data_IF_853345846611
#
_entry.id   IF_853345846611
#
_cell.length_a   1.000
_cell.length_b   1.000
_cell.length_c   1.000
_cell.angle_alpha   90.00
_cell.angle_beta   90.00
_cell.angle_gamma   90.00
#
_symmetry.space_group_name_H-M   'P 1'
#
loop_
_entity.id
_entity.type
_entity.pdbx_description
1 polymer ?
#
# COMPACT_ATOMS: atom_id res chain seq x y z
N UNK A 1 3.02 -20.78 -13.40
CA UNK A 1 3.16 -21.79 -11.90
C UNK A 1 3.83 -20.50 -10.68
N UNK A 2 3.30 -19.67 -10.56
CA UNK A 2 3.81 -18.82 -9.52
C UNK A 2 3.94 -20.13 -8.18
N UNK A 3 4.50 -20.78 -8.44
CA UNK A 3 5.44 -21.51 -7.03
C UNK A 3 6.88 -20.71 -6.86
N UNK A 4 7.12 -19.39 -6.29
CA UNK A 4 8.33 -18.67 -6.13
C UNK A 4 9.33 -19.36 -5.28
N UNK A 5 10.44 -18.98 -4.86
CA UNK A 5 11.39 -19.77 -4.27
C UNK A 5 10.63 -19.44 -2.71
N UNK A 6 10.62 -20.63 -2.03
CA UNK A 6 10.21 -20.47 -0.76
C UNK A 6 10.70 -19.56 0.28
N UNK A 7 11.72 -18.96 0.31
CA UNK A 7 12.36 -18.06 0.98
C UNK A 7 11.88 -16.84 0.90
N UNK A 8 10.93 -16.68 -1.09
CA UNK A 8 10.15 -15.42 -1.57
C UNK A 8 9.06 -15.36 -0.85
N UNK A 9 8.03 -16.33 -0.89
CA UNK A 9 7.18 -16.94 -0.09
C UNK A 9 7.00 -16.49 1.33
N UNK A 10 7.72 -17.01 2.11
CA UNK A 10 8.17 -16.58 3.37
C UNK A 10 8.16 -14.94 3.81
N UNK A 11 8.83 -14.51 2.76
CA UNK A 11 9.53 -12.74 3.00
C UNK A 11 7.49 -12.11 2.50
N UNK A 12 6.67 -12.43 1.59
CA UNK A 12 5.62 -11.89 1.21
C UNK A 12 5.02 -12.22 2.64
N UNK A 13 5.06 -13.07 2.91
CA UNK A 13 3.78 -13.59 4.28
C UNK A 13 4.62 -13.05 5.44
N UNK A 14 5.63 -12.71 5.53
CA UNK A 14 6.48 -12.07 6.76
C UNK A 14 5.74 -10.26 6.58
N UNK A 15 6.10 -9.56 5.41
CA UNK A 15 6.21 -8.17 5.37
C UNK A 15 4.68 -8.39 5.28
N UNK A 16 3.22 -8.87 4.62
CA UNK A 16 1.81 -8.93 5.14
C UNK A 16 1.49 -8.91 6.75
N UNK A 17 1.71 -9.90 7.23
CA UNK A 17 1.77 -10.04 8.91
C UNK A 17 2.24 -9.01 9.73
N UNK A 18 3.41 -8.35 9.03
CA UNK A 18 3.96 -7.14 10.00
C UNK A 18 3.70 -6.15 9.63
N UNK A 19 2.93 -5.50 8.28
CA UNK A 19 2.55 -4.48 7.65
C UNK A 19 1.45 -3.71 8.91
N UNK A 20 1.39 -2.32 8.69
CA UNK A 20 0.47 -1.58 9.23
C UNK A 20 -0.80 -2.00 8.66
N UNK A 21 -2.26 -2.35 9.23
CA UNK A 21 -3.12 -2.69 9.32
C UNK A 21 -4.25 -1.32 9.41
N UNK A 22 -5.44 -2.05 8.81
CA UNK A 22 -6.76 -1.37 8.92
C UNK A 22 -7.35 -1.59 10.54
N UNK A 23 -7.53 -0.31 11.04
CA UNK A 23 -7.81 -0.41 12.29
C UNK A 23 -6.40 0.00 13.28
N UNK A 24 -5.60 0.00 12.93
CA UNK A 24 -4.21 0.37 13.51
C UNK A 24 -4.28 2.38 13.62
N UNK A 25 -4.36 2.71 15.15
CA UNK A 25 -3.48 4.09 15.18
C UNK A 25 -2.14 4.55 14.93
N UNK A 26 -1.90 5.28 13.60
CA UNK A 26 -0.79 6.11 13.75
C UNK A 26 -0.60 7.30 13.87
N UNK A 27 0.29 7.73 14.26
CA UNK A 27 0.31 9.37 14.26
C UNK A 27 0.80 10.00 12.84
N UNK A 28 0.53 11.77 13.02
CA UNK A 28 1.18 12.22 11.43
C UNK A 28 2.44 11.79 10.90
N UNK A 29 3.36 11.66 12.15
CA UNK A 29 5.04 11.21 11.99
C UNK A 29 5.20 10.20 11.35
N UNK A 30 4.82 9.28 11.89
CA UNK A 30 4.44 7.57 11.68
C UNK A 30 3.85 7.50 9.97
N UNK A 31 2.53 7.93 10.10
CA UNK A 31 2.12 8.06 8.37
C UNK A 31 3.13 8.55 7.46
N UNK A 32 3.50 9.43 7.55
CA UNK A 32 4.82 10.19 6.81
C UNK A 32 5.89 9.66 5.94
N UNK A 33 6.14 8.59 7.74
CA UNK A 33 7.48 8.06 7.69
C UNK A 33 7.13 7.02 6.76
N UNK A 34 6.06 6.17 6.57
CA UNK A 34 5.62 5.09 5.49
C UNK A 34 5.72 5.55 4.05
N UNK A 35 4.82 6.84 4.19
CA UNK A 35 5.20 7.16 2.42
C UNK A 35 6.39 7.39 1.82
N UNK A 36 6.80 8.06 2.49
CA UNK A 36 8.72 8.12 2.76
C UNK A 36 9.07 6.66 1.93
N UNK A 37 9.04 5.74 2.95
CA UNK A 37 9.74 4.44 2.92
C UNK A 37 9.05 3.57 1.48
N UNK A 38 7.80 4.05 1.42
CA UNK A 38 7.39 3.72 0.10
C UNK A 38 8.21 4.08 -1.13
N UNK A 39 8.38 5.62 -1.36
CA UNK A 39 8.73 6.14 -2.39
C UNK A 39 10.16 5.35 -2.55
N UNK A 40 11.15 4.80 -1.28
CA UNK A 40 12.24 4.09 -2.04
C UNK A 40 12.18 2.78 -2.04
N UNK A 41 11.15 2.03 -2.60
CA UNK A 41 11.16 0.82 -2.82
C UNK A 41 11.56 0.47 -4.37
N UNK A 42 11.69 -0.48 -4.82
CA UNK A 42 11.64 -0.88 -6.10
C UNK A 42 11.03 -0.81 -6.65
N UNK A 43 9.32 -1.45 -6.22
CA UNK A 43 7.86 -1.52 -7.22
C UNK A 43 7.25 -1.29 -5.67
N UNK A 44 7.19 0.62 -5.93
CA UNK A 44 6.48 1.45 -5.22
C UNK A 44 4.96 0.74 -5.38
N UNK A 45 4.60 0.78 -6.29
CA UNK A 45 2.81 0.41 -6.89
C UNK A 45 1.80 -0.75 -6.54
N UNK A 46 2.83 -1.45 -6.60
CA UNK A 46 2.06 -2.87 -5.57
C UNK A 46 2.77 -3.27 -4.74
N UNK A 47 1.98 -3.87 -3.72
CA UNK A 47 2.71 -4.73 -2.52
C UNK A 47 2.96 -6.23 -3.20
N UNK A 48 4.19 -6.66 -2.67
CA UNK A 48 4.47 -8.24 -2.92
C UNK A 48 3.58 -9.27 -3.29
N UNK A 49 2.50 -9.13 -2.81
CA UNK A 49 1.40 -10.11 -3.44
C UNK A 49 0.65 -9.60 -4.83
N UNK A 50 0.88 -8.36 -5.44
CA UNK A 50 0.37 -7.66 -6.87
C UNK A 50 -1.24 -6.28 -5.91
N UNK A 51 -1.64 -6.09 -4.95
CA UNK A 51 -2.24 -5.31 -4.47
C UNK A 51 -2.00 -4.15 -4.98
N UNK A 52 -2.27 -2.99 -5.54
CA UNK A 52 -2.05 -1.99 -5.85
C UNK A 52 -1.73 -0.94 -4.37
N UNK A 53 -0.47 -0.25 -4.03
CA UNK A 53 -0.75 0.80 -2.57
C UNK A 53 -0.91 1.83 -2.31
N UNK A 54 -1.25 2.75 -3.64
CA UNK A 54 -2.33 3.72 -3.34
C UNK A 54 -3.12 3.75 -4.72
N UNK A 55 -4.10 4.36 -4.76
CA UNK A 55 -5.28 4.96 -6.23
C UNK A 55 -5.36 6.26 -5.82
N UNK A 56 -4.88 6.98 -6.94
CA UNK A 56 -5.49 8.59 -7.12
C UNK A 56 -7.21 8.59 -7.65
N UNK A 57 -7.38 9.95 -6.94
CA UNK A 57 -8.79 10.20 -7.19
C UNK A 57 -8.66 11.83 -7.59
N UNK A 58 -9.08 12.22 -8.46
CA UNK A 58 -8.99 13.19 -8.96
C UNK A 58 -10.01 14.58 -8.46
N UNK A 59 -9.47 15.58 -8.22
CA UNK A 59 -11.31 16.19 -7.84
C UNK A 59 -12.24 16.48 -7.91
N UNK A 60 -12.32 16.41 -9.59
CA UNK A 60 -13.65 16.01 -10.39
C UNK A 60 -14.11 14.97 -10.19
N UNK A 61 -13.32 13.34 -9.75
CA UNK A 61 -13.78 12.79 -9.36
C UNK A 61 -14.39 12.76 -8.13
N UNK A 62 -13.85 13.14 -7.21
CA UNK A 62 -14.49 13.86 -5.70
C UNK A 62 -15.82 14.85 -5.75
N UNK A 63 -15.83 15.65 -6.98
CA UNK A 63 -16.94 16.34 -7.25
C UNK A 63 -17.84 15.59 -7.50
N UNK A 64 -17.98 15.04 -8.42
CA UNK A 64 -19.17 13.83 -9.25
C UNK A 64 -19.48 12.84 -8.14
N UNK A 65 -18.60 12.18 -7.28
CA UNK A 65 -19.42 11.43 -6.07
C UNK A 65 -19.79 12.46 -4.78
N UNK A 66 -19.47 13.44 -4.91
CA UNK A 66 -20.68 14.51 -3.89
C UNK A 66 -21.69 14.85 -4.64
N UNK A 67 -21.76 15.13 -6.16
CA UNK A 67 -22.72 15.16 -6.90
C UNK A 67 -23.09 16.89 -7.41
N UNK A 68 -21.45 17.22 -7.00
CA UNK A 68 -21.66 18.58 -7.59
C UNK A 68 -21.25 19.34 -8.46
N UNK A 69 -20.56 18.40 -9.78
CA UNK A 69 -20.85 18.53 -11.04
C UNK A 69 -21.04 17.29 -11.59
#
# INVERSE_FOLDING_TARGET
NQEGNPKERLLKIMACRQAVKAGDQLTGREAAALIRNLRKTTVPQTCPHGRPTMVAISKEEIEKMFKRR
#
